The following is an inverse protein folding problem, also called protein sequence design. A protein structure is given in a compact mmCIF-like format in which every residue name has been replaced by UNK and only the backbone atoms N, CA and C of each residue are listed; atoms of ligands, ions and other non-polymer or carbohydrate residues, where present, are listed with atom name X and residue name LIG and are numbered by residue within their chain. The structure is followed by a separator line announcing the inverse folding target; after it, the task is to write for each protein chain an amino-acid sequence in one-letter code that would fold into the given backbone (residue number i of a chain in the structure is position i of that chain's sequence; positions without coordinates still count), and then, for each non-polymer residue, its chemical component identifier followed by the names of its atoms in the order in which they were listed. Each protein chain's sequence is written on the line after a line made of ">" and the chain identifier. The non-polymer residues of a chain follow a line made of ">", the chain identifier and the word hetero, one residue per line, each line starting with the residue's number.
data_IF_151822355151
#
_entry.id   IF_151822355151
#
_cell.length_a   1.000
_cell.length_b   1.000
_cell.length_c   1.000
_cell.angle_alpha   90.00
_cell.angle_beta   90.00
_cell.angle_gamma   90.00
#
_symmetry.space_group_name_H-M   'P 1'
#
loop_
_entity.id
_entity.type
_entity.pdbx_description
1 polymer ?
#
# COMPACT_ATOMS: atom_id res chain seq x y z
N UNK A 1 33.54 12.04 1.86
CA UNK A 1 32.14 11.09 1.64
C UNK A 1 32.24 10.12 3.24
N UNK A 2 31.54 10.53 4.03
CA UNK A 2 31.82 9.59 5.32
C UNK A 2 30.95 8.53 4.80
N UNK A 3 31.67 6.95 5.16
CA UNK A 3 30.94 6.22 4.42
C UNK A 3 29.75 5.43 4.93
N UNK A 4 28.52 5.37 4.16
CA UNK A 4 27.46 5.49 4.73
C UNK A 4 26.82 4.22 5.67
N UNK A 5 26.50 3.95 6.80
CA UNK A 5 26.11 3.38 7.76
C UNK A 5 25.48 1.70 6.99
N UNK A 6 26.20 1.03 7.52
CA UNK A 6 25.50 -0.25 6.86
C UNK A 6 24.26 -1.06 7.96
N UNK A 7 23.27 -1.27 7.11
CA UNK A 7 22.01 -1.52 7.97
C UNK A 7 22.61 -3.22 8.66
N UNK A 8 22.07 -3.75 9.57
CA UNK A 8 22.36 -4.92 10.00
C UNK A 8 21.32 -5.66 9.85
N UNK A 9 21.26 -7.07 9.62
CA UNK A 9 20.31 -7.98 9.05
C UNK A 9 19.24 -8.52 10.65
N UNK A 10 18.65 -8.77 10.73
CA UNK A 10 17.86 -9.68 11.77
C UNK A 10 19.04 -11.00 12.15
N UNK A 11 18.94 -10.91 13.89
CA UNK A 11 20.06 -11.61 14.62
C UNK A 11 19.29 -13.33 14.55
N UNK A 12 18.06 -13.15 14.48
CA UNK A 12 16.93 -14.74 14.64
C UNK A 12 16.77 -15.49 13.14
N UNK A 13 17.42 -14.72 12.09
CA UNK A 13 16.74 -15.02 10.48
C UNK A 13 16.06 -14.79 10.10
N UNK A 14 14.84 -13.68 10.61
CA UNK A 14 13.56 -13.44 9.70
C UNK A 14 13.63 -13.92 8.21
N UNK A 15 12.00 -14.68 8.13
CA UNK A 15 11.95 -14.79 6.97
C UNK A 15 10.50 -13.86 6.69
N UNK A 16 10.73 -13.29 5.69
CA UNK A 16 9.79 -12.20 5.22
C UNK A 16 8.86 -12.89 4.31
N UNK A 17 8.68 -14.10 3.47
CA UNK A 17 8.11 -14.75 3.14
C UNK A 17 6.97 -15.50 4.06
N UNK A 18 7.07 -16.13 5.45
CA UNK A 18 6.97 -16.71 6.33
C UNK A 18 5.23 -15.41 6.40
N UNK A 19 5.62 -14.41 6.23
CA UNK A 19 4.66 -13.59 7.39
C UNK A 19 3.57 -13.39 6.12
N UNK A 20 3.48 -13.18 4.79
CA UNK A 20 2.53 -13.31 3.90
C UNK A 20 1.23 -13.80 4.48
N UNK A 21 1.42 -15.51 4.77
CA UNK A 21 0.29 -16.11 5.03
C UNK A 21 -0.66 -15.90 5.97
N UNK A 22 0.16 -15.76 7.28
CA UNK A 22 -0.58 -15.50 8.19
C UNK A 22 -1.00 -14.23 8.52
N UNK A 23 -0.45 -13.36 8.10
CA UNK A 23 -1.42 -11.40 8.15
C UNK A 23 -2.74 -11.08 7.24
N UNK A 24 -3.07 -12.11 6.34
CA UNK A 24 -3.45 -11.65 5.49
C UNK A 24 -5.21 -12.13 4.97
N UNK A 25 -5.19 -13.55 5.67
CA UNK A 25 -6.77 -14.18 5.39
C UNK A 25 -6.68 -14.80 4.34
N UNK A 26 -7.32 -15.61 3.83
CA UNK A 26 -7.31 -16.96 2.47
C UNK A 26 -8.48 -16.08 1.73
N UNK A 27 -9.59 -15.63 2.11
CA UNK A 27 -11.29 -15.54 1.15
C UNK A 27 -10.18 -15.05 0.30
N UNK A 28 -11.05 -15.72 -1.12
CA UNK A 28 -11.26 -15.00 -2.12
C UNK A 28 -11.77 -14.27 -2.84
N UNK A 29 -13.25 -14.92 -2.59
CA UNK A 29 -14.63 -13.78 -3.17
C UNK A 29 -14.97 -13.09 -1.63
N UNK A 30 -14.17 -12.29 -1.38
CA UNK A 30 -14.33 -10.95 0.11
C UNK A 30 -15.77 -10.54 -0.48
N UNK A 31 -15.91 -9.95 -1.89
CA UNK A 31 -16.70 -8.96 -2.56
C UNK A 31 -18.07 -9.21 -2.04
N UNK A 32 -18.51 -10.83 -2.76
CA UNK A 32 -19.72 -11.19 -2.71
C UNK A 32 -19.76 -11.30 -1.08
N UNK A 33 -18.95 -11.64 -0.37
CA UNK A 33 -19.28 -11.94 1.14
C UNK A 33 -19.99 -10.93 1.88
N UNK A 34 -19.38 -9.94 1.52
CA UNK A 34 -19.35 -8.42 1.91
C UNK A 34 -20.78 -8.00 1.30
N UNK A 35 -21.21 -8.00 0.42
CA UNK A 35 -22.78 -7.94 0.01
C UNK A 35 -23.58 -8.64 0.54
N UNK A 36 -23.09 -10.17 1.05
CA UNK A 36 -24.53 -11.20 1.52
C UNK A 36 -24.16 -10.21 3.38
N UNK A 37 -22.80 -9.69 3.87
CA UNK A 37 -23.03 -9.34 4.65
C UNK A 37 -23.90 -8.01 5.17
N UNK A 38 -23.73 -6.98 3.91
CA UNK A 38 -24.32 -5.80 3.62
C UNK A 38 -26.13 -6.19 3.70
N UNK A 39 -26.67 -7.12 3.25
CA UNK A 39 -28.01 -7.25 3.17
C UNK A 39 -28.81 -8.09 4.24
N UNK A 40 -27.60 -8.69 4.71
CA UNK A 40 -27.91 -10.13 6.45
C UNK A 40 -28.19 -8.77 7.62
N UNK A 41 -27.20 -7.64 7.47
CA UNK A 41 -26.95 -7.17 8.40
C UNK A 41 -26.53 -5.84 8.41
N UNK A 42 -26.90 -5.12 7.37
CA UNK A 42 -26.65 -3.72 7.16
C UNK A 42 -25.32 -2.80 7.07
N UNK A 43 -25.45 -1.80 6.64
CA UNK A 43 -23.72 -1.45 6.05
C UNK A 43 -22.81 -1.41 7.09
N UNK A 44 -22.86 -1.41 8.50
CA UNK A 44 -22.53 -1.67 9.68
C UNK A 44 -22.20 -3.06 10.75
N UNK A 45 -21.53 -3.48 10.73
CA UNK A 45 -22.05 -4.87 11.61
C UNK A 45 -20.72 -5.00 12.85
N UNK A 46 -21.16 -5.10 14.05
CA UNK A 46 -20.24 -5.39 15.34
C UNK A 46 -19.84 -6.39 14.91
N UNK A 47 -18.09 -6.36 15.43
CA UNK A 47 -17.13 -7.15 15.51
C UNK A 47 -15.77 -6.50 14.42
N UNK A 48 -15.18 -7.61 14.73
CA UNK A 48 -13.71 -7.12 14.09
C UNK A 48 -13.55 -7.55 12.77
N UNK A 49 -13.61 -7.49 11.47
CA UNK A 49 -13.52 -7.63 10.37
C UNK A 49 -12.76 -8.83 10.17
N UNK A 50 -11.88 -9.76 10.54
CA UNK A 50 -11.88 -11.36 10.67
C UNK A 50 -12.71 -12.15 10.92
N UNK A 51 -13.26 -11.58 12.39
CA UNK A 51 -14.56 -12.55 12.65
C UNK A 51 -15.75 -12.75 11.93
N UNK A 52 -15.95 -10.91 11.30
CA UNK A 52 -17.06 -10.76 10.27
C UNK A 52 -17.29 -11.01 9.43
N UNK A 53 -15.85 -11.61 8.53
CA UNK A 53 -15.91 -12.60 7.57
C UNK A 53 -15.67 -14.11 7.52
N UNK A 54 -15.72 -14.75 8.92
CA UNK A 54 -15.56 -15.72 9.54
C UNK A 54 -14.09 -16.56 9.59
N UNK A 55 -13.08 -15.66 9.60
CA UNK A 55 -11.56 -15.83 9.88
C UNK A 55 -11.61 -15.63 11.62
N UNK A 56 -10.23 -16.63 12.09
CA UNK A 56 -9.66 -15.89 13.03
C UNK A 56 -9.69 -14.82 13.82
N UNK A 57 -9.88 -14.32 14.68
CA UNK A 57 -9.33 -12.87 14.73
C UNK A 57 -8.45 -12.46 15.34
N UNK A 58 -7.84 -11.38 14.40
CA UNK A 58 -6.29 -11.16 14.39
C UNK A 58 -5.81 -10.28 14.66
N UNK A 59 -6.92 -8.90 15.31
CA UNK A 59 -6.95 -7.83 15.89
C UNK A 59 -6.27 -8.17 16.91
N UNK A 60 -5.48 -7.58 17.88
CA UNK A 60 -5.24 -7.34 19.76
C UNK A 60 -6.62 -7.16 20.09
N UNK A 61 -6.62 -7.74 21.03
CA UNK A 61 -7.41 -7.54 22.08
C UNK A 61 -7.30 -6.50 22.64
N UNK A 62 -7.91 -5.48 22.48
CA UNK A 62 -8.24 -4.19 23.21
C UNK A 62 -8.33 -4.03 24.50
N UNK A 63 -10.10 -4.50 24.66
CA UNK A 63 -11.25 -4.79 25.37
C UNK A 63 -12.07 -3.63 24.53
N UNK A 64 -11.98 -2.65 23.44
CA UNK A 64 -12.57 -2.12 22.72
C UNK A 64 -13.29 -2.45 22.16
N UNK A 65 -15.20 -2.24 21.73
CA UNK A 65 -15.56 -2.75 20.76
C UNK A 65 -15.20 -2.64 19.46
N UNK A 66 -15.42 -3.32 18.38
CA UNK A 66 -14.95 -3.33 17.39
C UNK A 66 -16.07 -3.25 16.05
N UNK A 67 -16.04 -2.91 15.22
CA UNK A 67 -17.09 -2.32 13.97
C UNK A 67 -16.28 -2.78 13.04
N UNK A 68 -17.07 -3.30 12.10
CA UNK A 68 -16.53 -3.32 10.70
C UNK A 68 -17.82 -2.56 9.63
N UNK A 69 -17.31 -1.66 8.66
CA UNK A 69 -17.89 -0.69 8.02
C UNK A 69 -17.66 -1.07 6.90
N UNK A 70 -19.17 -1.70 5.75
CA UNK A 70 -19.23 -2.15 4.60
C UNK A 70 -19.97 -1.17 3.63
N UNK A 71 -21.09 -0.65 3.86
CA UNK A 71 -21.93 0.28 3.17
C UNK A 71 -21.01 1.72 2.83
N UNK A 72 -20.80 1.95 1.20
CA UNK A 72 -19.99 2.94 0.80
C UNK A 72 -20.27 3.93 1.47
N UNK A 73 -22.13 4.44 1.89
CA UNK A 73 -22.08 5.97 1.96
C UNK A 73 -21.30 5.88 3.68
N UNK A 74 -21.51 5.44 4.36
CA UNK A 74 -21.14 5.03 6.02
C UNK A 74 -19.86 4.92 6.08
N UNK A 75 -18.69 4.56 4.97
CA UNK A 75 -17.33 4.56 4.54
C UNK A 75 -17.25 6.14 4.60
N UNK A 76 -18.00 6.75 3.70
CA UNK A 76 -17.65 7.90 3.04
C UNK A 76 -17.51 9.15 4.50
N UNK A 77 -18.62 8.63 4.86
CA UNK A 77 -19.04 9.57 6.26
C UNK A 77 -17.60 9.37 7.19
N UNK A 78 -17.77 8.13 7.41
CA UNK A 78 -16.01 8.08 8.34
C UNK A 78 -15.16 8.83 7.98
N UNK A 79 -14.34 8.93 6.57
CA UNK A 79 -13.40 9.16 6.23
C UNK A 79 -13.60 10.84 5.88
N UNK A 80 -14.40 11.22 5.97
CA UNK A 80 -14.80 12.44 5.87
C UNK A 80 -14.79 13.37 7.47
N UNK A 81 -15.09 12.74 8.16
CA UNK A 81 -15.30 13.43 9.48
C UNK A 81 -13.95 12.93 10.47
N UNK A 82 -12.95 13.59 10.83
CA UNK A 82 -11.61 12.83 11.21
C UNK A 82 -11.61 13.65 12.84
N UNK A 83 -13.05 14.56 12.96
CA UNK A 83 -13.64 14.91 14.32
C UNK A 83 -13.92 13.67 15.40
N UNK A 84 -15.00 13.42 14.28
CA UNK A 84 -15.53 11.92 15.32
C UNK A 84 -14.97 10.39 15.06
N UNK A 85 -14.09 10.62 14.14
CA UNK A 85 -13.26 9.37 13.82
C UNK A 85 -11.89 9.13 13.78
N UNK A 86 -10.80 9.08 14.36
CA UNK A 86 -9.73 10.00 14.47
C UNK A 86 -8.12 8.73 14.62
N UNK A 87 -7.60 8.63 14.87
CA UNK A 87 -6.48 8.15 14.73
C UNK A 87 -5.74 7.03 15.80
N UNK A 88 -6.38 7.56 16.95
CA UNK A 88 -5.88 6.70 18.15
C UNK A 88 -5.72 5.78 18.67
N UNK A 89 -6.82 4.95 17.92
CA UNK A 89 -6.34 2.92 17.66
C UNK A 89 -4.75 3.14 17.32
N UNK A 90 -5.10 3.83 16.01
CA UNK A 90 -2.87 3.56 15.00
C UNK A 90 -2.14 3.88 15.94
N UNK A 91 -2.19 5.26 16.48
CA UNK A 91 -1.40 5.67 17.45
C UNK A 91 -0.35 4.78 18.63
N UNK A 92 -2.09 4.24 19.26
CA UNK A 92 -1.50 3.32 20.10
C UNK A 92 -0.97 1.77 20.14
N UNK A 93 -1.10 1.36 18.48
CA UNK A 93 -1.14 0.19 18.13
C UNK A 93 0.41 0.42 16.91
N UNK A 94 0.19 0.63 15.47
CA UNK A 94 0.77 0.95 14.81
C UNK A 94 2.19 1.82 14.83
N UNK A 95 1.78 2.66 15.64
CA UNK A 95 2.70 3.87 15.91
C UNK A 95 3.48 3.20 17.11
N UNK A 96 3.27 2.59 18.09
CA UNK A 96 4.18 2.54 19.06
C UNK A 96 5.13 1.43 17.88
N UNK A 97 5.12 0.83 17.03
CA UNK A 97 6.04 0.13 16.17
C UNK A 97 7.12 0.94 15.21
N UNK A 98 6.21 2.01 14.42
CA UNK A 98 6.62 2.53 14.12
C UNK A 98 7.08 4.15 14.21
N UNK A 99 6.70 4.39 14.95
CA UNK A 99 6.36 5.89 15.28
C UNK A 99 5.40 7.24 15.38
N UNK A 100 5.56 8.19 15.30
CA UNK A 100 4.45 8.75 14.87
C UNK A 100 4.21 9.35 13.40
N UNK A 101 3.64 8.69 12.81
CA UNK A 101 3.17 8.38 11.18
C UNK A 101 2.21 9.56 10.76
N UNK A 102 2.28 10.29 9.62
CA UNK A 102 1.06 10.55 8.81
C UNK A 102 0.02 9.78 9.29
N UNK A 103 -0.25 8.42 9.02
CA UNK A 103 -1.38 7.50 9.19
C UNK A 103 -1.50 7.28 11.04
N UNK A 104 -0.89 7.79 11.68
CA UNK A 104 -1.21 8.04 12.91
C UNK A 104 -1.81 9.00 14.02
N UNK A 105 -1.38 10.28 13.11
CA UNK A 105 -0.80 11.49 14.02
C UNK A 105 -2.82 12.01 13.22
N UNK A 106 -3.14 13.03 14.66
CA UNK A 106 -4.56 13.77 14.45
C UNK A 106 -4.42 15.01 14.01
N UNK A 107 -5.00 15.91 13.84
CA UNK A 107 -5.07 17.69 13.65
C UNK A 107 -4.79 18.17 14.89
N UNK A 108 -4.42 18.83 15.23
CA UNK A 108 -3.78 20.12 14.10
C UNK A 108 -2.40 19.62 13.39
N UNK A 109 -1.63 18.86 14.19
CA UNK A 109 -0.71 17.90 13.86
C UNK A 109 -0.13 17.32 12.58
N UNK A 110 -1.19 16.42 11.82
CA UNK A 110 -1.33 15.53 11.30
C UNK A 110 -1.53 16.92 10.14
N UNK A 111 -2.14 18.21 9.64
CA UNK A 111 -2.11 18.43 8.64
C UNK A 111 -1.06 19.68 8.59
N UNK A 112 -0.58 20.01 9.34
CA UNK A 112 1.00 20.63 9.48
C UNK A 112 2.39 19.55 8.98
N UNK A 113 2.05 18.36 9.34
CA UNK A 113 3.49 17.37 8.91
C UNK A 113 2.63 17.09 7.32
N UNK A 114 1.25 17.06 6.97
CA UNK A 114 1.22 16.50 6.08
C UNK A 114 1.52 17.28 4.76
N UNK A 115 1.46 18.87 5.11
CA UNK A 115 1.99 19.85 3.88
C UNK A 115 2.99 19.61 3.47
N UNK A 116 4.47 19.60 4.40
CA UNK A 116 6.09 19.39 3.82
C UNK A 116 5.78 18.04 3.19
N UNK A 117 5.16 17.02 3.49
CA UNK A 117 5.27 15.41 3.23
C UNK A 117 4.50 15.66 1.89
N UNK A 118 3.70 16.52 1.71
CA UNK A 118 2.75 16.20 0.33
C UNK A 118 3.29 16.95 -0.46
N UNK A 119 4.54 18.46 -0.53
CA UNK A 119 5.45 19.12 -1.29
C UNK A 119 6.54 18.32 -2.06
N UNK A 120 6.84 17.06 -1.02
CA UNK A 120 7.88 15.94 -2.01
C UNK A 120 7.03 15.67 -3.22
N UNK A 121 5.87 15.36 -3.08
CA UNK A 121 4.91 14.48 -3.78
C UNK A 121 3.96 14.73 -4.65
N UNK A 122 4.53 16.59 -4.86
CA UNK A 122 3.68 16.99 -6.34
C UNK A 122 4.41 16.47 -7.04
N UNK A 123 3.14 16.69 -8.25
CA UNK A 123 3.04 15.94 -9.31
C UNK A 123 4.47 16.08 -10.36
N UNK A 124 5.05 17.16 -10.24
CA UNK A 124 5.99 17.76 -10.91
C UNK A 124 7.39 16.62 -10.51
N UNK A 125 7.76 16.63 -8.94
CA UNK A 125 8.71 16.07 -8.56
C UNK A 125 8.46 14.49 -8.98
N UNK A 126 6.98 13.91 -8.90
CA UNK A 126 6.84 12.07 -9.00
C UNK A 126 7.32 12.37 -11.06
N UNK A 127 7.17 13.17 -11.61
CA UNK A 127 6.92 12.98 -13.08
C UNK A 127 8.75 12.96 -13.20
N UNK A 128 9.52 13.43 -12.92
CA UNK A 128 11.24 14.04 -12.99
C UNK A 128 11.62 12.14 -12.60
N UNK A 129 11.07 11.90 -11.53
CA UNK A 129 11.67 10.85 -10.74
C UNK A 129 10.97 9.48 -11.63
N UNK A 130 9.93 9.74 -12.25
CA UNK A 130 9.34 8.86 -13.43
C UNK A 130 10.27 8.69 -14.71
N UNK A 131 11.16 9.63 -15.10
CA UNK A 131 11.98 9.50 -16.07
C UNK A 131 13.66 9.02 -15.52
N UNK A 132 13.94 9.36 -14.38
CA UNK A 132 15.17 9.26 -13.64
C UNK A 132 15.29 7.77 -12.97
N UNK A 133 14.52 7.77 -12.48
CA UNK A 133 14.46 6.16 -11.19
C UNK A 133 13.46 5.42 -11.76
N UNK A 134 12.38 5.60 -11.90
CA UNK A 134 10.50 4.67 -12.07
C UNK A 134 11.33 3.74 -13.33
N UNK A 135 11.15 4.55 -14.80
CA UNK A 135 11.72 4.05 -15.81
C UNK A 135 12.74 2.84 -16.09
N UNK A 136 13.88 3.37 -15.52
CA UNK A 136 14.86 2.70 -16.02
C UNK A 136 14.95 1.32 -14.78
N UNK A 137 14.82 1.37 -13.64
CA UNK A 137 14.30 0.21 -12.43
C UNK A 137 13.53 -1.15 -13.22
N UNK A 138 12.63 -0.34 -13.88
CA UNK A 138 11.70 -1.43 -14.78
C UNK A 138 12.20 -2.12 -15.64
N UNK A 139 12.99 -1.55 -16.80
CA UNK A 139 14.01 -2.14 -17.44
C UNK A 139 15.06 -3.12 -17.31
N UNK A 140 15.93 -2.31 -16.20
CA UNK A 140 16.74 -3.35 -14.96
C UNK A 140 16.20 -4.40 -15.13
N UNK A 141 14.99 -4.61 -14.24
CA UNK A 141 14.36 -5.63 -13.55
C UNK A 141 14.02 -6.51 -14.66
N UNK A 142 13.43 -6.31 -16.16
CA UNK A 142 13.20 -7.23 -16.87
C UNK A 142 14.11 -7.60 -17.59
N UNK A 143 15.46 -6.88 -17.59
CA UNK A 143 16.67 -7.47 -18.21
C UNK A 143 17.26 -8.71 -17.08
N UNK A 144 16.56 -9.33 -16.82
CA UNK A 144 17.27 -9.98 -15.77
C UNK A 144 16.55 -11.58 -15.92
N UNK A 145 15.21 -11.37 -16.74
CA UNK A 145 14.72 -12.45 -17.46
C UNK A 145 13.94 -12.68 -18.81
N UNK A 146 14.50 -11.43 -19.38
CA UNK A 146 13.81 -11.52 -21.11
C UNK A 146 14.12 -12.51 -21.75
N UNK A 147 15.41 -12.96 -21.75
CA UNK A 147 15.81 -14.24 -22.41
C UNK A 147 15.71 -15.30 -21.89
N UNK A 148 14.87 -15.74 -20.83
CA UNK A 148 14.43 -16.47 -20.47
C UNK A 148 12.78 -17.15 -21.15
N UNK A 149 12.51 -16.36 -22.26
CA UNK A 149 11.15 -16.58 -22.37
C UNK A 149 9.80 -16.71 -21.78
N UNK A 150 10.22 -16.48 -20.30
CA UNK A 150 9.14 -17.22 -18.94
C UNK A 150 9.33 -16.54 -17.74
N UNK A 151 8.92 -16.32 -16.87
CA UNK A 151 9.02 -15.50 -15.97
C UNK A 151 7.81 -15.86 -14.80
N UNK A 152 8.05 -15.41 -13.59
CA UNK A 152 6.94 -15.66 -12.57
C UNK A 152 6.95 -13.53 -11.79
N UNK A 153 6.04 -13.09 -12.50
CA UNK A 153 5.54 -11.82 -12.45
C UNK A 153 5.93 -11.14 -11.11
N UNK A 154 4.86 -11.65 -9.99
CA UNK A 154 5.28 -11.54 -8.96
C UNK A 154 6.76 -10.92 -8.03
N UNK A 155 7.82 -12.37 -8.35
CA UNK A 155 8.50 -12.19 -7.27
C UNK A 155 9.75 -12.23 -8.60
N UNK A 156 9.57 -12.02 -9.74
CA UNK A 156 10.61 -11.17 -10.48
C UNK A 156 10.79 -9.88 -10.82
N UNK A 157 9.55 -9.36 -10.91
CA UNK A 157 9.33 -8.15 -11.15
C UNK A 157 8.51 -7.26 -10.51
N UNK A 158 7.07 -7.48 -10.31
CA UNK A 158 6.17 -6.67 -9.20
C UNK A 158 7.12 -6.34 -7.67
N UNK A 159 7.50 -7.15 -7.09
CA UNK A 159 7.97 -7.10 -5.58
C UNK A 159 8.83 -6.44 -5.59
N UNK A 160 9.95 -6.70 -6.32
CA UNK A 160 11.30 -5.93 -6.34
C UNK A 160 11.31 -4.55 -6.86
N UNK A 161 10.34 -4.43 -7.87
CA UNK A 161 10.08 -2.68 -8.26
C UNK A 161 9.38 -1.70 -7.46
N UNK A 162 8.90 -1.82 -6.60
CA UNK A 162 8.69 -0.45 -6.00
C UNK A 162 9.43 -0.29 -4.86
N UNK A 163 10.77 -1.55 -4.10
CA UNK A 163 11.34 -1.32 -3.14
C UNK A 163 12.58 -0.46 -3.19
N UNK A 164 13.06 -1.14 -4.70
CA UNK A 164 14.24 -0.70 -6.06
C UNK A 164 14.46 0.93 -6.30
N UNK A 165 12.42 1.49 -6.52
CA UNK A 165 11.98 2.92 -6.57
C UNK A 165 12.86 3.77 -5.30
N UNK A 166 11.87 3.12 -3.62
CA UNK A 166 12.65 3.48 -2.72
C UNK A 166 13.49 3.64 -2.65
N UNK A 167 14.53 2.92 -2.47
CA UNK A 167 15.95 2.52 -2.23
C UNK A 167 16.71 4.07 -2.85
N UNK A 168 16.47 4.32 -4.52
CA UNK A 168 16.77 5.19 -5.58
C UNK A 168 16.71 6.81 -4.46
N UNK A 169 15.39 6.51 -4.31
CA UNK A 169 14.63 8.22 -3.90
C UNK A 169 15.32 8.84 -2.87
N UNK A 170 15.59 7.70 -1.68
CA UNK A 170 16.65 7.96 -0.43
C UNK A 170 17.75 7.93 -0.74
N UNK A 171 18.63 7.61 -1.92
CA UNK A 171 19.75 7.51 -2.41
C UNK A 171 20.60 6.39 -1.19
N UNK A 172 19.80 5.11 -0.72
CA UNK A 172 20.35 4.38 -0.22
C UNK A 172 21.71 3.69 -1.50
N UNK A 173 22.51 3.10 -0.24
CA UNK A 173 23.83 2.56 -0.69
C UNK A 173 23.26 1.28 -1.58
N UNK A 174 23.85 0.64 -2.50
CA UNK A 174 23.26 -0.94 -3.21
C UNK A 174 23.89 -1.54 -2.65
N UNK A 175 23.19 -2.73 -1.60
CA UNK A 175 23.98 -3.89 -1.04
C UNK A 175 22.57 -3.89 -0.11
N UNK A 176 22.27 -3.37 0.44
CA UNK A 176 21.45 -3.11 1.27
C UNK A 176 19.79 -3.47 1.21
N UNK A 177 19.65 -3.70 -0.18
CA UNK A 177 17.97 -3.88 -0.58
C UNK A 177 17.54 -5.20 0.21
N UNK A 178 17.67 -6.36 0.03
CA UNK A 178 17.42 -6.99 0.64
C UNK A 178 17.29 -6.91 2.27
N UNK A 179 17.75 -6.64 3.01
CA UNK A 179 18.17 -6.08 4.26
C UNK A 179 16.78 -5.17 4.60
N UNK A 180 16.50 -4.12 3.68
CA UNK A 180 15.34 -2.95 3.82
C UNK A 180 14.12 -3.51 3.00
N UNK A 181 14.33 -4.89 2.47
CA UNK A 181 12.81 -5.08 2.09
C UNK A 181 12.29 -6.38 3.21
N UNK A 182 12.92 -6.78 4.30
CA UNK A 182 13.08 -7.89 5.05
C UNK A 182 12.57 -6.89 6.59
N UNK A 183 13.21 -5.63 6.79
CA UNK A 183 12.62 -4.87 8.03
C UNK A 183 10.93 -4.22 6.89
N UNK A 184 11.49 -4.18 5.98
CA UNK A 184 10.09 -3.48 5.80
C UNK A 184 8.61 -4.30 5.72
N UNK A 185 9.00 -5.85 5.40
CA UNK A 185 7.79 -6.86 6.07
C UNK A 185 7.64 -6.91 7.48
N UNK A 186 8.83 -7.19 8.09
CA UNK A 186 8.35 -6.88 9.51
C UNK A 186 8.10 -5.91 10.38
N UNK A 187 8.14 -4.77 10.01
CA UNK A 187 7.38 -3.70 10.19
C UNK A 187 5.89 -3.94 10.18
N UNK A 188 5.23 -4.37 9.36
CA UNK A 188 4.09 -4.84 8.81
C UNK A 188 3.63 -6.10 9.98
N UNK A 189 4.50 -6.84 10.63
CA UNK A 189 4.15 -8.38 11.22
C UNK A 189 4.24 -7.86 12.61
N UNK A 190 3.69 -6.83 12.81
CA UNK A 190 3.48 -6.15 14.29
C UNK A 190 2.63 -7.08 14.98
N UNK A 191 2.43 -8.11 15.31
CA UNK A 191 1.52 -9.19 16.02
C UNK A 191 1.76 -10.40 16.46
N UNK A 192 1.60 -10.52 17.47
CA UNK A 192 2.01 -12.09 18.33
C UNK A 192 3.50 -12.23 18.28
N UNK A 193 3.83 -13.31 18.40
CA UNK A 193 5.76 -13.89 18.21
C UNK A 193 6.48 -12.78 17.37
N UNK A 194 5.72 -12.30 16.31
CA UNK A 194 5.97 -11.79 15.18
C UNK A 194 6.67 -10.35 15.90
N UNK A 195 5.55 -9.56 16.66
CA UNK A 195 6.05 -8.51 16.79
C UNK A 195 7.48 -7.83 17.39
N UNK A 196 8.44 -8.81 18.02
CA UNK A 196 9.47 -8.85 18.21
C UNK A 196 10.35 -8.06 17.09
N UNK A 197 10.43 -8.82 15.58
CA UNK A 197 11.26 -8.13 14.75
C UNK A 197 10.73 -7.05 14.33
N UNK A 198 9.04 -6.51 14.20
CA UNK A 198 8.82 -5.17 14.08
C UNK A 198 9.35 -4.25 14.92
N UNK A 199 9.65 -4.70 16.02
CA UNK A 199 10.26 -3.47 17.34
C UNK A 199 11.47 -3.50 17.04
N UNK A 200 12.35 -4.57 16.56
CA UNK A 200 13.84 -4.80 16.07
C UNK A 200 13.85 -3.61 15.13
N UNK A 201 12.95 -4.36 13.53
CA UNK A 201 13.10 -3.47 12.41
C UNK A 201 13.20 -1.99 12.89
N UNK A 202 12.57 -1.80 13.43
CA UNK A 202 12.09 -0.54 13.88
C UNK A 202 12.98 0.26 14.63
N UNK A 203 13.68 0.01 15.64
CA UNK A 203 15.52 0.55 16.18
C UNK A 203 16.35 0.26 15.03
N UNK A 204 16.82 -0.71 14.93
CA UNK A 204 17.22 -0.46 13.67
C UNK A 204 17.20 0.50 12.52
N UNK A 205 16.36 0.46 11.68
CA UNK A 205 15.56 1.57 10.51
C UNK A 205 16.11 3.16 11.45
N UNK A 206 15.46 2.99 12.68
CA UNK A 206 15.64 4.28 13.31
C UNK A 206 16.85 4.65 13.48
N UNK A 207 17.90 4.29 13.68
CA UNK A 207 19.14 4.49 14.06
C UNK A 207 20.13 5.07 12.24
N UNK A 208 19.72 3.83 11.47
CA UNK A 208 19.94 4.02 10.33
C UNK A 208 19.67 5.20 10.04
N UNK A 209 18.55 5.82 9.66
CA UNK A 209 17.60 6.75 9.00
C UNK A 209 18.20 8.51 10.06
N UNK A 210 18.66 8.13 11.19
CA UNK A 210 19.04 9.45 11.57
C UNK A 210 20.59 9.54 11.70
N UNK A 211 21.40 8.91 11.27
CA UNK A 211 22.90 8.95 10.49
C UNK A 211 22.34 9.77 9.60
N UNK A 212 21.60 9.08 8.14
CA UNK A 212 20.95 10.21 7.24
C UNK A 212 20.92 11.34 7.27
N UNK A 213 19.71 11.36 8.05
CA UNK A 213 18.95 12.98 8.87
C UNK A 213 20.14 13.74 9.10
N UNK A 214 21.01 13.12 10.04
CA UNK A 214 22.17 14.12 10.23
C UNK A 214 23.21 14.69 9.21
N UNK A 215 23.46 13.81 8.44
CA UNK A 215 24.09 13.48 7.39
C UNK A 215 23.75 14.58 6.32
N UNK A 216 22.39 14.83 5.88
CA UNK A 216 21.64 15.45 4.81
C UNK A 216 21.13 16.91 5.73
N UNK A 217 21.40 17.26 6.81
CA UNK A 217 21.30 18.05 7.47
C UNK A 217 22.66 19.15 7.51
N UNK A 218 23.26 18.82 7.19
CA UNK A 218 24.67 19.45 7.03
C UNK A 218 25.40 19.81 5.63
N UNK A 219 25.36 18.64 4.60
CA UNK A 219 25.20 18.11 3.27
C UNK A 219 24.21 17.37 2.96
N UNK A 220 23.15 18.85 2.34
CA UNK A 220 21.89 18.50 1.10
C UNK A 220 22.49 17.97 0.17
N UNK A 221 22.06 17.05 -0.31
CA UNK A 221 21.47 16.70 -1.92
C UNK A 221 20.55 17.22 -2.92
N UNK A 222 20.31 16.07 -3.69
CA UNK A 222 18.49 16.06 -4.54
C UNK A 222 17.93 15.13 -3.72
N UNK A 223 17.73 14.00 -3.12
CA UNK A 223 17.03 12.66 -2.24
C UNK A 223 15.86 13.80 -1.88
N UNK A 224 15.21 12.57 -1.02
CA UNK A 224 14.23 13.26 -0.51
C UNK A 224 13.89 13.65 0.99
N UNK A 225 15.30 12.69 1.78
CA UNK A 225 15.93 13.26 3.06
C UNK A 225 16.35 14.40 2.96
N UNK A 226 16.73 15.16 1.48
CA UNK A 226 17.42 16.32 1.66
C UNK A 226 16.12 17.59 2.21
N UNK A 227 14.73 17.19 1.03
CA UNK A 227 13.99 18.04 0.94
C UNK A 227 13.31 18.01 2.28
N UNK A 228 13.30 16.60 2.89
CA UNK A 228 12.35 16.82 4.33
C UNK A 228 13.14 17.32 5.28
N UNK A 229 14.08 17.63 5.46
CA UNK A 229 15.16 18.11 6.65
C UNK A 229 15.09 19.42 6.43
N UNK A 230 15.37 19.67 5.33
CA UNK A 230 14.82 21.42 4.76
C UNK A 230 13.98 22.19 4.98
N UNK A 231 12.98 21.37 4.66
CA UNK A 231 11.54 21.84 4.79
C UNK A 231 10.69 22.41 5.83
N UNK A 232 10.04 23.63 6.24
CA UNK A 232 9.92 24.25 7.01
C UNK A 232 8.23 24.36 6.74
N UNK A 233 6.97 24.30 8.26
CA UNK A 233 6.20 24.99 8.09
C UNK A 233 6.27 25.71 9.08
N UNK A 234 5.37 26.83 8.49
CA UNK A 234 4.72 27.88 9.75
C UNK A 234 6.03 28.44 10.35
N UNK A 235 7.41 28.54 10.08
CA UNK A 235 8.87 28.26 10.06
C UNK A 235 9.28 27.24 11.70
N UNK A 236 8.75 26.45 11.44
CA UNK A 236 8.98 25.24 11.90
C UNK A 236 9.94 23.83 11.32
N UNK A 237 11.04 23.29 11.39
CA UNK A 237 11.52 21.84 10.79
C UNK A 237 10.06 20.88 11.84
N UNK A 238 10.49 19.63 10.58
CA UNK A 238 9.54 18.83 10.97
C UNK A 238 10.62 17.79 12.14
N UNK A 239 9.86 18.04 13.38
CA UNK A 239 10.67 16.97 14.12
C UNK A 239 10.97 15.61 13.87
N UNK A 240 12.10 15.53 14.62
CA UNK A 240 13.70 14.18 13.72
C UNK A 240 12.20 12.89 13.87
N UNK A 241 11.98 12.64 15.31
CA UNK A 241 10.92 11.42 15.50
C UNK A 241 10.55 11.17 14.15
N UNK A 242 9.11 12.23 13.80
CA UNK A 242 8.27 12.26 13.19
C UNK A 242 9.16 11.98 11.54
N UNK A 243 10.06 12.18 11.16
CA UNK A 243 11.26 12.35 10.30
C UNK A 243 11.32 10.87 9.68
N UNK A 244 11.77 10.12 11.03
CA UNK A 244 12.13 8.78 11.37
C UNK A 244 11.07 8.02 10.91
N UNK A 245 9.92 8.43 11.64
CA UNK A 245 8.93 7.60 11.48
C UNK A 245 8.21 7.36 10.39
N UNK A 246 8.15 8.60 9.30
CA UNK A 246 8.18 8.84 7.98
C UNK A 246 9.08 8.00 6.57
N UNK A 247 10.29 8.04 7.34
CA UNK A 247 11.00 6.70 6.45
C UNK A 247 10.73 5.42 6.81
N UNK A 248 10.46 5.16 7.86
CA UNK A 248 10.04 3.78 8.31
C UNK A 248 8.58 3.27 7.59
N UNK A 249 7.90 4.40 7.67
CA UNK A 249 6.59 3.86 7.17
C UNK A 249 6.43 3.85 5.51
N UNK A 250 7.09 4.65 4.87
CA UNK A 250 7.48 4.91 3.60
C UNK A 250 7.99 3.52 2.68
N UNK A 251 9.33 2.50 3.28
CA UNK A 251 9.17 1.36 3.14
C UNK A 251 8.43 0.39 3.06
N UNK A 252 7.00 0.36 4.24
CA UNK A 252 6.32 -0.49 4.26
C UNK A 252 5.00 -0.50 3.11
N UNK A 253 4.55 0.65 3.45
CA UNK A 253 3.42 1.89 2.50
C UNK A 253 3.58 1.91 0.99
N UNK A 254 4.90 2.41 0.72
CA UNK A 254 5.61 2.86 -0.60
C UNK A 254 5.91 1.36 -1.34
N UNK A 255 6.08 0.78 -0.51
CA UNK A 255 6.87 -0.67 -1.69
C UNK A 255 5.54 -1.50 -1.35
N UNK A 256 5.17 -2.53 -0.61
CA UNK A 256 4.19 -3.55 0.00
C UNK A 256 2.97 -3.20 -1.00
N UNK A 257 2.46 -1.88 -0.44
CA UNK A 257 1.12 -1.65 -1.79
C UNK A 257 1.20 -1.49 -3.26
N UNK A 258 2.36 -1.21 -3.97
CA UNK A 258 2.60 -1.23 -5.23
C UNK A 258 2.95 -2.46 -5.91
N UNK A 259 3.45 -2.87 -5.35
CA UNK A 259 3.94 -4.76 -6.22
C UNK A 259 2.45 -5.53 -6.04
N UNK A 260 1.32 -5.09 -4.80
CA UNK A 260 0.30 -6.01 -5.35
C UNK A 260 -0.39 -5.29 -6.32
N UNK A 261 -0.41 -3.77 -6.31
CA UNK A 261 -1.38 -3.00 -7.65
C UNK A 261 -0.88 -3.79 -8.80
N UNK A 262 0.52 -3.44 -9.09
CA UNK A 262 0.86 -4.00 -10.17
C UNK A 262 0.59 -5.37 -10.90
N UNK A 263 1.09 -6.32 -9.45
CA UNK A 263 0.75 -7.76 -10.22
C UNK A 263 -1.02 -8.18 -10.15
N UNK A 264 -1.99 -7.55 -9.62
CA UNK A 264 -3.33 -7.78 -9.63
C UNK A 264 -3.71 -7.06 -10.82
N UNK A 265 -3.09 -5.96 -11.94
CA UNK A 265 -3.18 -5.12 -13.07
C UNK A 265 -2.91 -6.35 -14.02
N UNK A 266 -1.63 -6.62 -13.87
CA UNK A 266 -0.88 -7.52 -15.19
C UNK A 266 -2.21 -8.85 -14.93
N UNK A 267 -2.63 -9.64 -13.69
CA UNK A 267 -3.23 -10.42 -13.43
C UNK A 267 -4.41 -10.03 -14.15
N UNK A 268 -5.38 -8.88 -14.04
CA UNK A 268 -6.39 -8.55 -14.85
C UNK A 268 -6.24 -8.51 -16.25
N UNK A 269 -5.14 -7.74 -16.97
CA UNK A 269 -4.97 -8.16 -18.75
C UNK A 269 -4.75 -9.41 -18.69
N UNK A 270 -3.44 -10.06 -17.98
CA UNK A 270 -3.82 -11.29 -18.33
C UNK A 270 -4.89 -12.09 -19.00
N UNK A 271 -5.68 -12.21 -18.21
CA UNK A 271 -6.83 -12.95 -17.72
C UNK A 271 -8.26 -12.25 -18.85
N UNK A 272 -7.60 -10.95 -19.41
CA UNK A 272 -8.52 -10.88 -20.82
C UNK A 272 -7.79 -10.17 -22.03
N UNK A 273 -7.37 -11.40 -22.64
CA UNK A 273 -5.93 -11.18 -23.45
C UNK A 273 -6.80 -10.03 -24.71
N UNK A 274 -8.03 -10.12 -25.08
CA UNK A 274 -8.30 -8.83 -25.79
C UNK A 274 -8.39 -7.60 -25.34
N UNK A 275 -8.57 -7.01 -23.79
CA UNK A 275 -8.01 -5.88 -23.45
C UNK A 275 -6.64 -5.57 -23.61
N UNK A 276 -5.67 -7.13 -23.33
CA UNK A 276 -4.66 -6.62 -22.84
C UNK A 276 -3.89 -6.22 -24.32
N UNK A 277 -4.31 -6.60 -25.48
CA UNK A 277 -4.24 -6.53 -26.61
C UNK A 277 -4.30 -5.40 -27.57
N UNK A 278 -5.98 -4.41 -26.61
CA UNK A 278 -5.81 -3.47 -26.86
C UNK A 278 -4.97 -2.23 -26.32
N UNK A 279 -4.33 -2.74 -25.22
CA UNK A 279 -3.54 -1.74 -24.27
C UNK A 279 -2.04 -1.60 -25.32
N UNK A 280 -1.77 -2.55 -25.90
CA UNK A 280 -0.42 -3.07 -26.50
C UNK A 280 -0.68 -2.13 -27.42
N UNK A 281 -1.63 -1.67 -28.56
CA UNK A 281 -1.88 -1.35 -29.63
C UNK A 281 -2.28 0.20 -29.37
N UNK A 282 -3.06 0.62 -28.39
CA UNK A 282 -3.13 2.17 -27.94
C UNK A 282 -2.59 2.48 -26.46
N UNK A 283 -1.61 3.19 -26.26
CA UNK A 283 -1.10 3.33 -24.73
C UNK A 283 -1.51 4.41 -24.32
N UNK A 284 -2.61 5.04 -24.98
CA UNK A 284 -3.38 6.14 -24.21
C UNK A 284 -4.42 5.38 -23.31
N UNK A 285 -4.74 4.31 -23.20
CA UNK A 285 -5.32 3.16 -22.56
C UNK A 285 -4.62 2.88 -21.41
N UNK A 286 -3.30 3.17 -21.13
CA UNK A 286 -2.63 2.51 -19.97
C UNK A 286 -2.82 3.35 -18.71
N UNK A 287 -3.09 4.63 -18.48
CA UNK A 287 -3.81 5.64 -17.47
C UNK A 287 -4.89 4.99 -16.65
N UNK A 288 -6.61 4.40 -17.75
CA UNK A 288 -7.47 4.09 -17.45
C UNK A 288 -7.34 2.75 -16.97
N UNK A 289 -6.63 1.86 -17.85
CA UNK A 289 -5.95 0.46 -16.95
C UNK A 289 -5.45 0.43 -15.56
N UNK A 290 -4.86 1.55 -15.35
CA UNK A 290 -4.51 1.58 -13.72
C UNK A 290 -5.31 2.22 -12.86
N UNK A 291 -6.07 2.78 -13.35
CA UNK A 291 -7.51 3.02 -12.45
C UNK A 291 -8.44 2.32 -12.12
N UNK A 292 -8.66 1.35 -13.12
CA UNK A 292 -9.53 -0.10 -13.44
C UNK A 292 -8.73 -1.13 -12.82
N UNK A 293 -7.50 -1.26 -12.45
CA UNK A 293 -7.04 -2.19 -11.83
C UNK A 293 -7.07 -1.58 -10.47
N UNK A 294 -6.68 -0.97 -10.11
CA UNK A 294 -7.01 -0.38 -8.53
C UNK A 294 -8.14 -0.21 -7.88
N UNK A 295 -9.28 0.07 -8.84
CA UNK A 295 -10.68 0.05 -8.73
C UNK A 295 -11.20 -1.62 -8.24
N UNK A 296 -10.88 -2.44 -8.99
CA UNK A 296 -10.64 -3.84 -9.38
C UNK A 296 -10.02 -5.02 -7.88
N UNK A 297 -9.14 -4.61 -7.81
CA UNK A 297 -8.17 -5.22 -7.32
C UNK A 297 -7.37 -4.40 -6.21
N UNK A 298 -7.80 -3.76 -5.11
CA UNK A 298 -7.43 -2.38 -4.35
C UNK A 298 -6.49 -3.27 -3.61
N UNK A 299 -4.84 -2.85 -3.49
CA UNK A 299 -3.93 -3.52 -2.75
C UNK A 299 -4.46 -3.32 -1.31
N UNK A 300 -4.91 -2.11 -0.96
CA UNK A 300 -5.29 -2.16 0.66
C UNK A 300 -6.24 -2.60 0.89
N UNK A 301 -7.19 -3.55 1.66
CA UNK A 301 -8.41 -3.21 1.51
C UNK A 301 -9.27 -2.20 2.59
N UNK A 302 -8.56 -1.85 3.62
CA UNK A 302 -9.26 -1.27 4.31
C UNK A 302 -8.42 0.25 5.06
N UNK A 303 -9.17 1.10 5.77
CA UNK A 303 -8.84 1.53 6.65
C UNK A 303 -9.28 1.61 8.29
N UNK A 304 -8.18 1.81 8.91
CA UNK A 304 -8.96 2.16 10.33
C UNK A 304 -9.28 3.46 11.35
N UNK A 305 -10.23 3.66 11.81
CA UNK A 305 -10.25 4.93 12.56
C UNK A 305 -10.62 4.29 14.31
N UNK A 306 -10.83 5.23 15.12
CA UNK A 306 -11.83 5.07 16.37
C UNK A 306 -12.61 6.04 16.52
N UNK A 307 -13.63 5.89 16.64
CA UNK A 307 -14.92 7.03 17.15
C UNK A 307 -14.02 7.72 18.85
N UNK A 308 -13.94 8.94 18.66
CA UNK A 308 -13.54 10.09 19.82
C UNK A 308 -14.54 10.37 20.70
N UNK A 309 -15.98 10.12 20.18
CA UNK A 309 -16.96 9.80 21.28
C UNK A 309 -18.37 9.13 20.98
N UNK A 310 -19.46 8.74 21.68
CA UNK A 310 -20.74 7.97 21.34
C UNK A 310 -21.02 8.98 20.25
N UNK A 311 -21.51 8.16 19.25
CA UNK A 311 -21.80 8.57 17.75
C UNK A 311 -22.67 7.59 17.25
N UNK A 312 -23.22 7.90 16.30
CA UNK A 312 -24.11 6.91 15.68
C UNK A 312 -23.73 6.52 13.84
N UNK A 313 -23.35 5.89 13.52
CA UNK A 313 -22.95 5.93 12.05
C UNK A 313 -24.38 4.96 10.71
N UNK A 314 -25.07 4.78 10.24
CA UNK A 314 -25.92 4.13 9.61
C UNK A 314 -27.22 3.50 10.52
N UNK A 315 -27.31 4.17 11.81
CA UNK A 315 -28.59 3.75 12.23
C UNK A 315 -27.97 2.94 13.49
N UNK A 316 -26.41 2.47 13.72
CA UNK A 316 -25.61 1.72 14.79
C UNK A 316 -25.03 2.34 15.42
N UNK A 317 -25.27 2.10 17.08
CA UNK A 317 -24.90 2.78 18.29
C UNK A 317 -23.36 2.35 18.26
N UNK A 318 -22.72 3.57 18.07
CA UNK A 318 -20.85 3.43 18.00
C UNK A 318 -20.53 4.03 19.30
N UNK A 319 -20.12 2.91 20.61
CA UNK A 319 -19.61 4.03 21.83
C UNK A 319 -18.22 4.47 21.47
N UNK A 320 -17.60 5.42 21.97
CA UNK A 320 -16.77 6.24 22.47
C UNK A 320 -15.59 5.25 22.39
N UNK A 321 -14.07 5.46 21.79
CA UNK A 321 -13.14 4.52 22.05
C UNK A 321 -13.31 3.28 20.92
N UNK A 322 -14.72 3.19 20.16
CA UNK A 322 -14.53 1.58 19.57
C UNK A 322 -12.72 2.26 18.61
N UNK A 323 -13.07 0.52 17.75
CA UNK A 323 -12.66 0.74 16.31
C UNK A 323 -13.78 0.28 15.35
N UNK A 324 -12.92 1.32 13.97
CA UNK A 324 -13.80 1.07 12.75
C UNK A 324 -13.07 0.20 12.17
N UNK A 325 -12.83 -0.97 11.39
CA UNK A 325 -11.83 -0.62 9.85
C UNK A 325 -13.32 -0.93 8.78
N UNK A 326 -12.99 0.18 8.04
CA UNK A 326 -13.33 1.04 6.90
C UNK A 326 -13.18 -0.28 5.69
N UNK A 327 -13.92 -1.07 5.61
CA UNK A 327 -13.86 -2.09 3.95
C UNK A 327 -13.54 -0.84 2.76
N UNK A 328 -12.49 -0.01 2.55
CA UNK A 328 -12.48 1.04 1.36
C UNK A 328 -12.83 0.16 -0.21
N UNK A 329 -12.29 -1.21 -0.24
CA UNK A 329 -12.34 -1.64 -1.33
C UNK A 329 -13.66 -2.47 -2.01
N UNK A 330 -14.31 -3.13 -0.44
CA UNK A 330 -15.72 -3.03 -1.22
C UNK A 330 -16.78 -2.00 -2.05
N UNK A 331 -16.52 -0.51 -0.96
CA UNK A 331 -16.80 0.20 -1.56
C UNK A 331 -17.03 0.36 -2.96
N UNK A 332 -15.58 0.14 -3.66
CA UNK A 332 -15.10 0.11 -5.09
C UNK A 332 -15.74 -1.18 -6.05
N UNK A 333 -16.66 -1.95 -5.34
CA UNK A 333 -17.62 -3.07 -5.90
C UNK A 333 -19.45 -3.00 -5.22
N UNK A 334 -19.42 -1.77 -4.79
CA UNK A 334 -20.49 -1.56 -4.97
C UNK A 334 -21.46 -1.68 -5.90
N UNK A 335 -22.96 -2.44 -6.35
CA UNK A 335 -22.85 -2.54 -7.68
C UNK A 335 -24.08 -1.05 -8.12
N UNK A 336 -24.62 -0.51 -6.86
CA UNK A 336 -25.43 0.50 -7.12
C UNK A 336 -24.60 1.99 -8.22
N UNK A 337 -23.30 1.62 -7.99
CA UNK A 337 -21.98 2.60 -8.60
C UNK A 337 -21.57 2.09 -9.81
N UNK A 338 -21.19 0.82 -9.79
CA UNK A 338 -20.38 0.24 -10.96
C UNK A 338 -21.03 -1.01 -10.79
N UNK A 339 -21.16 -1.00 -12.76
CA UNK A 339 -22.19 -2.26 -13.24
C UNK A 339 -21.32 -3.16 -13.38
N UNK A 340 -21.67 -4.41 -13.47
CA UNK A 340 -20.46 -5.74 -13.00
C UNK A 340 -20.00 -5.20 -12.41
N UNK A 341 -19.35 -5.17 -10.90
CA UNK A 341 -18.47 -4.46 -10.29
C UNK A 341 -16.74 -5.52 -9.97
N UNK A 342 -17.54 -6.85 -10.14
CA UNK A 342 -16.26 -7.69 -9.61
C UNK A 342 -15.88 -7.77 -11.55
N UNK A 343 -16.23 -7.66 -12.69
CA UNK A 343 -15.13 -7.92 -14.01
C UNK A 343 -14.44 -6.73 -13.94
N UNK A 344 -12.94 -7.42 -14.32
CA UNK A 344 -12.00 -6.23 -14.91
C UNK A 344 -12.26 -5.60 -16.44
N UNK A 345 -12.29 -4.25 -16.79
CA UNK A 345 -13.25 -3.59 -17.51
C UNK A 345 -12.20 -2.13 -17.90
N UNK A 346 -11.72 -1.87 -18.88
CA UNK A 346 -10.99 -0.91 -19.69
C UNK A 346 -11.60 0.23 -19.88
N UNK A 347 -12.92 -0.13 -20.09
CA UNK A 347 -13.64 0.77 -20.80
C UNK A 347 -14.56 1.58 -19.61
N UNK A 348 -14.57 1.26 -18.70
CA UNK A 348 -15.09 1.59 -17.43
C UNK A 348 -15.77 2.34 -17.82
N UNK A 349 -16.57 3.40 -17.30
CA UNK A 349 -16.43 5.33 -16.80
C UNK A 349 -15.60 5.49 -15.93
N UNK A 350 -14.75 6.70 -15.86
CA UNK A 350 -13.63 7.12 -14.56
C UNK A 350 -14.94 7.62 -13.51
N UNK A 351 -15.16 7.13 -12.57
CA UNK A 351 -15.15 7.12 -10.83
C UNK A 351 -14.17 7.18 -10.08
N UNK A 352 -14.71 8.16 -9.23
CA UNK A 352 -13.66 8.35 -7.80
C UNK A 352 -13.71 7.34 -7.30
N UNK A 353 -12.76 5.79 -7.29
CA UNK A 353 -12.71 4.93 -6.56
C UNK A 353 -11.66 5.47 -5.01
N UNK A 354 -11.67 4.08 -3.65
CA UNK A 354 -11.27 4.37 -2.62
C UNK A 354 -10.45 3.80 -2.30
N UNK A 355 -9.14 3.19 -3.30
CA UNK A 355 -8.00 2.70 -3.34
C UNK A 355 -7.22 3.46 -2.60
N UNK A 356 -7.24 4.83 -2.87
CA UNK A 356 -5.80 5.44 -1.85
C UNK A 356 -6.80 6.27 -0.83
N UNK A 357 -7.83 5.34 -0.59
CA UNK A 357 -8.54 6.50 0.37
C UNK A 357 -9.71 7.88 0.46
N UNK A 358 -9.82 8.26 1.25
CA UNK A 358 -10.78 9.69 1.26
C UNK A 358 -10.84 10.53 2.27
N UNK A 359 -10.56 11.93 2.35
CA UNK A 359 -10.74 12.90 3.08
C UNK A 359 -9.03 13.92 3.36
N UNK A 360 -8.97 13.59 4.58
CA UNK A 360 -7.77 14.35 5.30
C UNK A 360 -6.47 13.70 5.43
N UNK A 361 -6.95 12.43 5.20
CA UNK A 361 -6.11 11.00 4.94
C UNK A 361 -5.94 10.59 4.10
N UNK A 362 -6.10 10.75 2.70
CA UNK A 362 -6.14 10.49 0.96
C UNK A 362 -4.55 10.15 1.33
N UNK A 363 -4.06 8.86 0.75
CA UNK A 363 -3.25 8.73 0.19
C UNK A 363 -1.97 9.38 -0.32
N UNK A 364 -0.83 10.04 0.58
CA UNK A 364 0.24 10.68 -0.03
C UNK A 364 0.69 10.22 -1.29
N UNK A 365 1.69 9.17 -1.67
CA UNK A 365 1.88 8.52 -2.58
C UNK A 365 1.09 8.07 -3.85
N UNK A 366 0.11 8.69 -3.96
CA UNK A 366 -1.14 7.94 -4.91
C UNK A 366 -0.55 8.61 -6.77
N UNK A 367 -0.01 9.68 -6.57
CA UNK A 367 0.23 10.38 -7.65
C UNK A 367 1.51 9.33 -8.70
N UNK A 368 2.83 8.75 -7.35
CA UNK A 368 3.90 7.82 -7.90
C UNK A 368 3.50 6.92 -7.51
N UNK A 369 2.13 6.03 -6.95
CA UNK A 369 1.84 4.65 -7.39
C UNK A 369 1.31 4.47 -9.03
N UNK A 370 0.54 5.75 -9.14
CA UNK A 370 0.31 5.65 -10.81
C UNK A 370 0.70 5.83 -12.04
N UNK A 371 1.78 6.63 -11.35
CA UNK A 371 3.17 6.68 -12.44
C UNK A 371 3.91 5.28 -12.66
N UNK A 372 4.16 4.64 -10.85
CA UNK A 372 5.13 3.03 -11.11
C UNK A 372 4.45 2.13 -12.05
N UNK A 373 2.91 2.15 -11.43
CA UNK A 373 2.40 1.06 -12.20
C UNK A 373 1.89 1.52 -13.52
N UNK A 374 1.92 2.58 -14.29
CA UNK A 374 2.24 2.89 -15.80
C UNK A 374 3.17 2.41 -15.85
N UNK A 375 4.49 3.21 -15.54
CA UNK A 375 5.83 2.66 -16.41
C UNK A 375 6.02 1.28 -16.50
N UNK A 376 5.61 0.32 -15.25
CA UNK A 376 5.76 -0.63 -15.20
C UNK A 376 4.95 -1.59 -16.49
N UNK A 377 3.76 -1.43 -16.83
CA UNK A 377 3.24 -1.73 -17.70
C UNK A 377 3.77 -1.66 -19.04
N UNK A 378 3.77 -0.15 -19.45
CA UNK A 378 4.51 0.38 -20.92
C UNK A 378 5.91 -0.57 -20.89
N UNK A 379 6.92 -0.66 -19.81
CA UNK A 379 7.96 -1.50 -19.61
C UNK A 379 7.88 -2.83 -20.41
N UNK A 380 6.73 -3.65 -19.59
CA UNK A 380 6.64 -4.63 -19.73
C UNK A 380 6.14 -5.10 -21.49
N UNK A 381 5.15 -4.70 -21.40
CA UNK A 381 4.84 -4.67 -22.97
C UNK A 381 5.63 -3.87 -23.83
N UNK A 382 6.52 -3.65 -24.12
CA UNK A 382 7.38 -2.89 -24.79
C UNK A 382 8.68 -4.16 -25.02
N UNK A 383 8.98 -4.83 -23.73
CA UNK A 383 9.51 -5.83 -23.41
C UNK A 383 9.57 -7.28 -23.67
N UNK A 384 8.06 -7.31 -23.58
CA UNK A 384 7.64 -9.05 -23.42
C UNK A 384 6.57 -9.25 -24.30
N UNK A 385 7.36 -9.59 -25.68
CA UNK A 385 5.89 -10.25 -26.68
C UNK A 385 5.48 -11.01 -26.43
N UNK A 386 3.83 -10.82 -27.06
CA UNK A 386 2.62 -12.29 -26.75
C UNK A 386 3.25 -12.90 -25.35
N UNK A 387 3.20 -11.65 -24.79
CA UNK A 387 3.10 -11.80 -22.98
C UNK A 387 1.57 -12.41 -22.71
N UNK A 388 1.55 -13.68 -21.96
CA UNK A 388 0.39 -14.60 -21.48
C UNK A 388 0.60 -15.28 -20.67
N UNK A 389 -0.30 -15.76 -19.82
CA UNK A 389 -0.44 -16.77 -18.96
C UNK A 389 0.27 -18.21 -19.12
N UNK A 390 1.06 -18.65 -18.23
CA UNK A 390 1.72 -19.92 -18.55
C UNK A 390 0.83 -21.11 -18.69
N UNK A 391 -0.15 -21.87 -19.29
CA UNK A 391 -0.72 -22.68 -18.88
C UNK A 391 -0.86 -24.01 -18.39
N UNK A 392 0.92 -24.35 -18.48
CA UNK A 392 0.89 -25.56 -17.68
C UNK A 392 1.63 -25.30 -15.69
N UNK A 393 1.17 -24.08 -15.56
CA UNK A 393 1.40 -23.47 -14.05
C UNK A 393 -0.16 -23.45 -13.90
N UNK A 394 -0.28 -23.58 -12.53
CA UNK A 394 -1.53 -23.19 -11.80
C UNK A 394 -2.45 -21.89 -12.13
N UNK A 395 -3.68 -21.49 -12.15
CA UNK A 395 -4.57 -20.32 -12.11
C UNK A 395 -3.76 -19.72 -10.97
N UNK A 396 -3.52 -18.24 -11.03
CA UNK A 396 -3.10 -17.36 -10.38
C UNK A 396 -4.84 -17.10 -9.29
N UNK A 397 -4.16 -16.62 -7.82
CA UNK A 397 -5.68 -16.63 -7.16
C UNK A 397 -5.19 -15.79 -6.54
N UNK A 398 -6.36 -14.49 -6.24
CA UNK A 398 -5.84 -13.47 -5.28
C UNK A 398 -7.11 -13.59 -4.05
N UNK A 399 -5.96 -13.59 -2.62
CA UNK A 399 -6.84 -13.60 -1.21
C UNK A 399 -6.31 -12.78 -0.44
N UNK A 400 -7.10 -12.81 0.50
CA UNK A 400 -6.86 -11.78 1.53
C UNK A 400 -7.90 -10.92 2.63
N UNK A 401 -7.61 -10.27 3.60
CA UNK A 401 -9.25 -9.50 4.08
C UNK A 401 -8.37 -8.11 4.15
N UNK A 402 -7.00 -8.35 4.33
CA UNK A 402 -6.36 -6.85 4.69
C UNK A 402 -5.32 -6.09 3.44
N UNK A 403 -4.39 -7.34 3.13
CA UNK A 403 -4.26 -7.16 1.74
C UNK A 403 -4.59 -7.99 0.82
N UNK A 404 -4.04 -7.66 -0.66
CA UNK A 404 -4.64 -8.40 -1.72
C UNK A 404 -3.45 -8.93 -2.53
N UNK A 405 -3.28 -9.67 -2.99
CA UNK A 405 -2.01 -9.78 -4.05
C UNK A 405 -2.25 -11.16 -5.13
N UNK A 406 -1.89 -11.34 -5.97
CA UNK A 406 -1.91 -12.77 -7.03
C UNK A 406 -0.96 -13.24 -6.01
N UNK A 407 -1.32 -14.86 -6.25
CA UNK A 407 -1.08 -15.44 -5.10
C UNK A 407 0.72 -16.09 -6.31
N UNK A 408 0.99 -16.10 -7.37
CA UNK A 408 2.12 -15.90 -8.53
C UNK A 408 1.23 -15.30 -9.73
N UNK A 409 2.06 -14.97 -11.05
CA UNK A 409 1.85 -14.68 -11.97
C UNK A 409 2.60 -15.55 -12.99
N UNK A 410 2.55 -16.72 -13.49
CA UNK A 410 3.50 -17.54 -14.29
C UNK A 410 2.78 -17.20 -15.57
N UNK A 411 4.11 -16.53 -16.46
CA UNK A 411 4.18 -15.72 -18.16
C UNK A 411 4.80 -16.46 -18.88
N UNK A 412 4.90 -16.67 -20.12
CA UNK A 412 5.09 -16.89 -20.88
C UNK A 412 5.33 -15.81 -21.93
N UNK A 413 6.60 -15.12 -22.64
CA UNK A 413 6.65 -14.46 -23.92
C UNK A 413 7.63 -14.64 -25.00
N UNK A 414 7.64 -13.88 -25.96
CA UNK A 414 8.55 -14.55 -26.89
C UNK A 414 9.97 -13.68 -27.35
#
# INVERSE_FOLDING_TARGET
>A
MTQAPAIEDFEDGFDPHAVGEFAHGEIEDIYSAARSLVEAHGPVVSGDVFTVFGEPGRWPDSGRAHFTVLGESAIREVLSDPDRFNMDYLATTFGQIVGPTLTALNDPVHGKVRRVFQAAFMPQNVARWGDQIVGPVAHQLIDRFVDKGRAELVTDFALPYPFEIIYRQLDLPPGDTAVFHKMAVALLAGRGELRKYAMEASRKLGVYFKEFIDDRRQNPSGDLISALVTAEVDGEYIPEDIMIAFLRQLLSAGGDTTYRGTGSMMLGLLQNPDQLERVRADRSLVAQTVEEALRWETPTMMAVRSASRDTELAGVRIPKDSVLTIMTAVANHDPVRHRNPDAFDIDRPRERHLAFSYGSHVCLGQHLARLEMSRALNALLDRLPNLRLDPAMPRPRITGINFRTPSNVHVLFD
#
